data_IF_053068098415
#
_entry.id   IF_053068098415
#
_cell.length_a   1.000
_cell.length_b   1.000
_cell.length_c   1.000
_cell.angle_alpha   90.00
_cell.angle_beta   90.00
_cell.angle_gamma   90.00
#
_symmetry.space_group_name_H-M   'P 1'
#
loop_
_entity.id
_entity.type
_entity.pdbx_description
1 polymer ?
#
# COMPACT_ATOMS: atom_id res chain seq x y z
N UNK A 1 -17.72 8.44 -7.14
CA UNK A 1 -17.49 8.83 -5.67
C UNK A 1 -18.76 10.00 -5.20
N UNK A 2 -19.01 9.55 -4.48
CA UNK A 2 -19.99 10.58 -4.24
C UNK A 2 -20.09 11.07 -2.78
N UNK A 3 -19.47 12.55 -2.97
CA UNK A 3 -19.74 13.25 -1.80
C UNK A 3 -20.70 13.72 -0.99
N UNK A 4 -21.04 13.02 0.01
CA UNK A 4 -22.43 14.20 0.80
C UNK A 4 -22.00 15.05 1.68
N UNK A 5 -22.53 16.40 2.04
CA UNK A 5 -22.00 17.12 3.03
C UNK A 5 -23.41 17.63 3.42
N UNK A 6 -23.51 17.93 5.36
CA UNK A 6 -24.28 17.83 5.89
C UNK A 6 -25.96 18.31 5.97
N UNK A 7 -25.84 19.32 4.44
CA UNK A 7 -26.95 20.31 4.64
C UNK A 7 -27.67 19.56 3.20
N UNK A 8 -28.74 19.39 3.56
CA UNK A 8 -30.01 18.44 2.57
C UNK A 8 -30.78 19.90 1.84
N UNK A 9 -30.50 19.38 0.35
CA UNK A 9 -31.38 19.31 -0.36
C UNK A 9 -30.82 18.65 -1.80
N UNK A 10 -31.86 18.22 -2.50
CA UNK A 10 -31.61 17.03 -3.73
C UNK A 10 -30.88 17.46 -4.88
N UNK A 11 -30.65 16.65 -5.92
CA UNK A 11 -29.87 16.79 -6.69
C UNK A 11 -30.16 15.36 -7.72
N UNK A 12 -30.44 15.70 -8.95
CA UNK A 12 -30.48 14.79 -10.15
C UNK A 12 -29.69 14.50 -11.34
N UNK A 13 -29.25 13.38 -11.37
CA UNK A 13 -28.49 13.00 -12.64
C UNK A 13 -28.19 11.56 -13.18
N UNK A 14 -28.32 11.50 -14.65
CA UNK A 14 -28.53 9.97 -15.07
C UNK A 14 -27.44 9.28 -15.33
N UNK A 15 -27.03 8.16 -15.35
CA UNK A 15 -25.78 7.21 -16.08
C UNK A 15 -26.41 7.30 -17.90
N UNK A 16 -24.95 7.68 -18.21
CA UNK A 16 -24.74 7.19 -19.44
C UNK A 16 -23.12 7.61 -19.45
N UNK A 17 -22.77 5.88 -20.12
CA UNK A 17 -20.96 5.93 -20.63
C UNK A 17 -20.41 5.82 -18.80
N UNK A 18 -20.17 5.36 -17.91
CA UNK A 18 -19.21 4.68 -17.55
C UNK A 18 -18.25 5.79 -16.99
N UNK A 19 -18.38 7.48 -16.53
CA UNK A 19 -18.03 8.26 -16.34
C UNK A 19 -18.30 8.19 -14.85
N UNK A 20 -16.97 8.49 -13.62
CA UNK A 20 -17.04 8.63 -12.21
C UNK A 20 -18.07 10.14 -12.15
N UNK A 21 -19.10 10.62 -11.77
CA UNK A 21 -19.37 12.04 -11.45
C UNK A 21 -18.89 12.05 -10.30
N UNK A 22 -18.20 13.68 -9.70
CA UNK A 22 -18.45 14.48 -8.08
C UNK A 22 -19.04 15.46 -8.34
N UNK A 23 -19.63 16.36 -7.48
CA UNK A 23 -20.59 17.26 -6.94
C UNK A 23 -20.78 17.84 -5.97
N UNK A 24 -20.53 18.82 -5.82
CA UNK A 24 -20.53 19.18 -4.37
C UNK A 24 -21.94 20.84 -4.55
N UNK A 25 -22.78 20.92 -3.59
CA UNK A 25 -23.16 22.06 -3.43
C UNK A 25 -22.84 22.57 -2.03
N UNK A 26 -21.91 23.24 -1.82
CA UNK A 26 -21.93 24.43 -1.30
C UNK A 26 -22.06 25.74 -1.73
N UNK A 27 -23.11 26.31 -1.11
CA UNK A 27 -23.16 27.85 -1.34
C UNK A 27 -21.82 28.44 -1.15
N UNK A 28 -21.45 29.40 -1.62
CA UNK A 28 -20.57 30.27 -1.71
C UNK A 28 -18.96 29.93 -2.20
N UNK A 29 -18.50 28.42 -2.67
CA UNK A 29 -16.97 28.01 -3.18
C UNK A 29 -17.23 27.24 -3.93
N UNK A 30 -16.55 28.25 -5.02
CA UNK A 30 -15.97 27.62 -6.90
C UNK A 30 -15.56 26.19 -6.74
N UNK A 31 -16.51 25.32 -7.44
CA UNK A 31 -15.94 24.20 -8.06
C UNK A 31 -15.07 24.53 -9.62
N UNK A 32 -13.65 25.04 -9.43
CA UNK A 32 -13.23 24.34 -10.65
C UNK A 32 -13.42 23.07 -10.89
N UNK A 33 -14.27 22.51 -11.31
CA UNK A 33 -13.41 21.08 -11.86
C UNK A 33 -13.36 21.35 -13.87
N UNK A 34 -11.82 20.71 -14.15
CA UNK A 34 -11.27 20.76 -15.25
C UNK A 34 -11.47 19.36 -15.91
N UNK A 35 -12.48 19.14 -16.69
CA UNK A 35 -13.04 17.54 -17.19
C UNK A 35 -12.13 17.59 -18.55
N UNK A 36 -10.77 17.19 -18.65
CA UNK A 36 -10.69 16.40 -20.04
C UNK A 36 -11.51 14.67 -20.17
N UNK A 37 -11.98 14.69 -20.84
CA UNK A 37 -12.67 13.83 -20.99
C UNK A 37 -12.10 12.42 -21.81
N UNK A 38 -11.00 12.65 -21.64
CA UNK A 38 -9.75 11.27 -22.19
C UNK A 38 -8.85 11.40 -20.41
N UNK A 39 -9.03 11.97 -19.29
CA UNK A 39 -8.92 11.69 -18.38
C UNK A 39 -8.98 10.80 -17.22
N UNK A 40 -8.18 10.07 -17.36
CA UNK A 40 -8.58 8.95 -15.67
C UNK A 40 -7.90 9.40 -14.45
N UNK A 41 -8.00 10.94 -14.48
CA UNK A 41 -7.57 11.05 -12.96
C UNK A 41 -8.23 12.36 -12.93
N UNK A 42 -9.20 12.48 -11.51
CA UNK A 42 -10.08 13.32 -11.11
C UNK A 42 -9.57 13.95 -9.71
N UNK A 43 -9.39 15.30 -9.49
CA UNK A 43 -8.90 16.50 -8.66
C UNK A 43 -10.16 17.04 -7.97
N UNK A 44 -10.58 16.74 -7.02
CA UNK A 44 -11.52 17.81 -6.08
C UNK A 44 -11.37 18.71 -4.96
N UNK A 45 -11.66 20.17 -5.13
CA UNK A 45 -11.37 20.62 -4.16
C UNK A 45 -12.31 21.21 -3.45
N UNK A 46 -12.12 21.47 -2.19
CA UNK A 46 -13.10 21.89 -1.11
C UNK A 46 -12.41 23.13 0.07
N UNK A 47 -13.26 23.94 -0.06
CA UNK A 47 -13.09 25.05 0.83
C UNK A 47 -14.16 25.46 1.97
N UNK A 48 -13.42 25.03 3.02
CA UNK A 48 -14.62 25.16 4.03
C UNK A 48 -14.33 26.13 5.48
N UNK A 49 -15.12 26.35 6.54
CA UNK A 49 -14.76 26.91 7.47
C UNK A 49 -14.79 25.27 8.82
N UNK A 50 -14.01 25.55 9.76
CA UNK A 50 -13.94 24.55 11.05
C UNK A 50 -15.12 24.65 11.60
N UNK A 51 -15.62 23.83 12.39
CA UNK A 51 -15.62 22.57 12.61
C UNK A 51 -16.21 22.21 10.96
N UNK A 52 -15.78 20.69 10.13
CA UNK A 52 -16.06 20.23 9.23
C UNK A 52 -15.62 18.58 9.34
N UNK A 53 -16.66 18.18 8.56
CA UNK A 53 -16.79 16.76 8.75
C UNK A 53 -16.82 16.08 6.71
N UNK A 54 -16.19 15.23 6.71
CA UNK A 54 -16.00 15.02 4.84
C UNK A 54 -16.25 13.35 4.67
N UNK A 55 -17.33 12.96 4.40
CA UNK A 55 -17.76 11.15 4.09
C UNK A 55 -17.41 10.93 2.76
N UNK A 56 -16.39 10.20 2.42
CA UNK A 56 -15.99 9.82 1.06
C UNK A 56 -16.42 8.26 0.96
N UNK A 57 -17.32 8.02 -0.21
CA UNK A 57 -18.22 6.50 -0.10
C UNK A 57 -17.39 5.89 -1.30
N UNK A 58 -17.13 5.12 -1.14
CA UNK A 58 -16.92 3.42 -2.54
C UNK A 58 -17.30 2.71 -2.42
N UNK A 59 -18.37 2.26 -3.71
CA UNK A 59 -19.00 1.02 -3.53
C UNK A 59 -19.44 0.24 -5.11
N UNK A 60 -19.29 -0.68 -5.31
CA UNK A 60 -19.22 -1.81 -6.14
C UNK A 60 -20.51 -1.60 -6.77
N UNK A 61 -20.80 -1.58 -8.58
CA UNK A 61 -22.12 -1.45 -9.21
C UNK A 61 -23.30 -2.28 -8.02
N UNK A 62 -22.36 -3.96 -8.10
CA UNK A 62 -23.02 -4.85 -7.47
C UNK A 62 -22.95 -5.01 -5.78
N UNK A 63 -22.85 -3.90 -5.05
CA UNK A 63 -23.03 -3.81 -3.98
C UNK A 63 -24.09 -4.55 -3.25
N UNK A 64 -23.87 -4.78 -1.99
CA UNK A 64 -24.85 -6.23 -1.33
C UNK A 64 -26.11 -5.72 -1.96
N UNK A 65 -26.97 -6.31 -1.75
CA UNK A 65 -28.61 -6.29 -2.11
C UNK A 65 -28.48 -5.91 -3.67
N UNK A 66 -27.98 -5.66 -4.16
CA UNK A 66 -28.15 -5.00 -5.87
C UNK A 66 -26.90 -6.04 -6.90
N UNK A 67 -27.28 -7.06 -6.89
CA UNK A 67 -26.71 -8.29 -7.71
C UNK A 67 -26.96 -8.17 -9.27
N UNK A 68 -28.09 -7.30 -9.63
CA UNK A 68 -27.95 -6.56 -11.01
C UNK A 68 -27.73 -5.29 -11.59
N UNK A 69 -27.15 -4.94 -10.61
CA UNK A 69 -26.47 -3.63 -10.67
C UNK A 69 -27.35 -2.58 -10.07
N UNK A 70 -27.15 -1.37 -10.02
CA UNK A 70 -28.43 0.06 -9.94
C UNK A 70 -29.41 0.28 -10.72
N UNK A 71 -30.86 0.12 -10.91
CA UNK A 71 -31.62 0.64 -12.02
C UNK A 71 -32.32 1.92 -11.27
N UNK A 72 -32.02 2.44 -10.15
CA UNK A 72 -32.78 3.27 -10.02
C UNK A 72 -31.33 4.22 -8.92
N UNK A 73 -31.42 6.02 -9.44
CA UNK A 73 -30.52 6.76 -8.52
C UNK A 73 -31.05 6.67 -6.75
N UNK A 74 -32.20 6.32 -6.50
CA UNK A 74 -32.75 6.20 -5.41
C UNK A 74 -32.39 5.01 -4.54
N UNK A 75 -31.79 3.92 -5.17
CA UNK A 75 -30.97 3.03 -4.90
C UNK A 75 -29.55 2.96 -4.43
N UNK A 76 -28.11 4.07 -5.38
CA UNK A 76 -27.50 4.57 -4.68
C UNK A 76 -27.47 5.61 -4.03
N UNK A 77 -28.54 6.29 -3.84
CA UNK A 77 -28.87 7.22 -2.47
C UNK A 77 -29.02 6.31 -1.15
N UNK A 78 -29.88 5.52 -1.36
CA UNK A 78 -29.69 4.49 -0.26
C UNK A 78 -28.20 4.10 0.14
N UNK A 79 -28.02 3.05 -0.45
CA UNK A 79 -26.39 2.85 -0.01
C UNK A 79 -25.41 3.44 -0.32
N UNK A 80 -25.38 4.91 -0.35
CA UNK A 80 -24.56 5.79 0.19
C UNK A 80 -25.05 6.45 1.84
N UNK A 81 -26.10 6.42 1.87
CA UNK A 81 -26.96 6.79 3.14
C UNK A 81 -26.29 5.57 4.23
N UNK A 82 -26.55 4.33 3.93
CA UNK A 82 -25.82 3.00 4.52
C UNK A 82 -24.59 2.83 4.63
N UNK A 83 -23.54 3.76 4.16
CA UNK A 83 -22.21 3.93 4.54
C UNK A 83 -21.60 5.49 4.52
N UNK A 84 -22.72 6.61 5.05
CA UNK A 84 -22.00 7.45 5.72
C UNK A 84 -22.48 8.18 6.91
N UNK A 85 -22.22 9.02 7.56
CA UNK A 85 -23.03 9.74 8.37
C UNK A 85 -22.83 8.37 9.72
N UNK A 86 -24.24 8.82 10.45
CA UNK A 86 -24.30 7.43 12.04
C UNK A 86 -24.08 6.17 11.58
N UNK A 87 -23.94 5.94 10.67
CA UNK A 87 -23.37 4.20 9.95
C UNK A 87 -22.62 4.14 9.90
N UNK A 88 -21.77 4.92 9.46
CA UNK A 88 -19.90 4.59 9.54
C UNK A 88 -19.70 5.44 10.78
N UNK A 89 -20.01 6.22 11.88
CA UNK A 89 -19.95 6.59 13.17
C UNK A 89 -20.07 5.15 14.16
N UNK A 90 -21.24 4.31 13.77
CA UNK A 90 -21.14 3.34 14.77
C UNK A 90 -20.41 1.84 14.48
N UNK A 91 -20.25 1.61 12.95
CA UNK A 91 -19.02 1.19 12.33
C UNK A 91 -17.73 1.57 12.95
N UNK A 92 -17.41 2.50 12.78
CA UNK A 92 -15.98 3.29 13.42
C UNK A 92 -15.94 2.46 14.58
N UNK A 93 -16.96 3.07 15.83
CA UNK A 93 -16.83 3.08 17.24
C UNK A 93 -16.81 1.17 17.65
N UNK A 94 -17.77 0.39 16.76
CA UNK A 94 -17.24 -0.79 17.07
C UNK A 94 -15.88 -1.20 16.46
N UNK A 95 -15.50 -0.96 15.56
CA UNK A 95 -13.90 -1.40 14.85
C UNK A 95 -12.95 -1.05 15.52
N UNK A 96 -13.20 -0.01 16.67
CA UNK A 96 -11.64 0.83 17.79
C UNK A 96 -12.13 -0.66 19.00
N UNK A 97 -13.23 -0.33 19.16
CA UNK A 97 -13.54 -1.28 19.99
C UNK A 97 -12.83 -3.08 20.08
N UNK A 98 -13.40 -3.63 19.08
CA UNK A 98 -12.60 -4.35 18.78
C UNK A 98 -11.62 -5.07 18.43
N UNK A 99 -10.56 -3.29 17.95
CA UNK A 99 -9.18 -3.48 17.77
C UNK A 99 -9.00 -3.51 19.62
N UNK A 100 -8.94 -3.10 20.50
CA UNK A 100 -9.12 -2.93 21.54
C UNK A 100 -8.42 -3.94 22.09
N UNK A 101 -9.97 -4.55 22.46
CA UNK A 101 -10.18 -6.43 23.00
C UNK A 101 -9.25 -6.75 22.11
N UNK A 102 -9.14 -7.19 20.40
CA UNK A 102 -8.55 -8.21 20.00
C UNK A 102 -6.83 -7.78 20.62
N UNK A 103 -6.12 -6.59 20.56
CA UNK A 103 -4.67 -6.46 21.16
C UNK A 103 -4.46 -6.61 22.22
N UNK A 104 -5.49 -6.67 23.48
CA UNK A 104 -5.59 -7.24 24.86
C UNK A 104 -5.58 -8.90 24.52
N UNK A 105 -6.10 -9.62 23.63
CA UNK A 105 -6.42 -11.48 23.79
C UNK A 105 -4.92 -11.60 23.13
N UNK A 106 -4.71 -10.91 21.87
CA UNK A 106 -3.53 -11.77 21.28
C UNK A 106 -2.23 -11.24 22.29
N UNK A 107 -2.19 -10.58 22.75
CA UNK A 107 -0.44 -9.99 23.08
C UNK A 107 -0.69 -10.27 24.77
N UNK A 108 -1.59 -10.75 25.25
CA UNK A 108 -2.08 -10.86 26.67
C UNK A 108 -0.96 -10.48 27.74
N UNK A 109 -1.32 -8.75 27.57
CA UNK A 109 -0.07 -8.01 28.97
C UNK A 109 -0.55 -8.44 30.09
N UNK A 110 -1.22 -9.07 30.73
CA UNK A 110 -1.16 -9.23 32.13
C UNK A 110 -1.01 -10.82 32.53
N UNK A 111 -0.70 -11.53 31.77
CA UNK A 111 -0.14 -12.53 31.48
C UNK A 111 1.54 -12.80 31.79
N UNK A 112 1.55 -11.97 30.99
CA UNK A 112 3.21 -11.22 30.75
C UNK A 112 3.96 -10.44 31.96
N UNK A 113 2.92 -9.34 32.76
CA UNK A 113 3.46 -8.84 33.81
C UNK A 113 2.34 -8.06 34.46
N UNK A 114 2.16 -7.90 36.09
CA UNK A 114 1.16 -7.31 36.08
C UNK A 114 1.16 -5.95 36.11
N UNK A 115 2.95 -5.36 35.75
CA UNK A 115 3.50 -3.83 35.68
C UNK A 115 3.04 -3.34 34.20
N UNK A 116 2.16 -4.07 33.19
CA UNK A 116 1.45 -3.41 32.12
C UNK A 116 0.21 -2.36 32.79
N UNK A 117 0.66 -0.79 32.17
CA UNK A 117 -0.81 -0.18 32.48
C UNK A 117 -1.41 0.32 30.91
N UNK A 118 -2.25 0.46 31.20
CA UNK A 118 -3.46 1.00 29.81
C UNK A 118 -2.77 1.63 28.85
N UNK A 119 -1.53 2.92 29.39
CA UNK A 119 -0.54 3.19 28.82
C UNK A 119 0.03 2.40 27.58
N UNK A 120 0.88 1.29 27.96
CA UNK A 120 1.20 0.29 27.60
C UNK A 120 0.69 -0.30 26.75
N UNK A 121 -0.70 -0.68 27.07
CA UNK A 121 -1.60 -0.97 26.10
C UNK A 121 -2.00 -0.36 24.38
N UNK A 122 -2.24 1.08 24.79
CA UNK A 122 -2.49 1.98 24.15
C UNK A 122 -1.29 2.27 23.46
N UNK A 123 0.56 2.16 23.93
CA UNK A 123 1.28 2.24 22.63
C UNK A 123 1.58 0.64 22.14
N UNK A 124 1.18 -0.50 22.38
CA UNK A 124 1.50 -1.67 22.01
C UNK A 124 0.54 -1.05 21.22
N UNK A 125 -0.97 -0.83 20.81
CA UNK A 125 -2.08 -0.82 19.75
C UNK A 125 -1.86 0.28 18.95
N UNK A 126 -1.14 1.39 18.82
CA UNK A 126 -0.60 2.44 18.16
C UNK A 126 0.81 2.00 17.50
N UNK A 127 1.57 1.12 18.32
CA UNK A 127 3.26 0.63 17.00
C UNK A 127 2.50 -0.13 16.37
N UNK A 128 1.22 -1.60 16.72
CA UNK A 128 1.07 -2.38 15.61
C UNK A 128 0.27 -1.88 14.62
N UNK A 129 -0.80 -0.75 15.20
CA UNK A 129 -1.27 0.01 13.79
C UNK A 129 -0.66 0.67 12.89
N UNK A 130 1.06 1.68 13.47
CA UNK A 130 1.39 1.81 12.33
C UNK A 130 2.31 1.00 11.93
N UNK A 131 2.30 -0.18 12.36
CA UNK A 131 3.27 -0.79 11.32
C UNK A 131 1.94 -1.79 10.25
N UNK A 132 1.26 -2.00 10.79
CA UNK A 132 0.17 -2.60 9.76
C UNK A 132 -0.41 -1.17 8.57
N UNK A 133 -0.39 -0.48 9.33
CA UNK A 133 -0.71 0.93 8.19
C UNK A 133 0.17 1.70 7.19
N UNK A 134 1.28 0.75 7.74
CA UNK A 134 2.82 0.37 6.74
C UNK A 134 2.78 -0.71 5.64
N UNK A 135 2.18 -1.20 6.12
CA UNK A 135 2.05 -2.56 4.55
C UNK A 135 1.51 -1.89 3.46
N UNK A 136 2.39 -1.92 2.21
CA UNK A 136 2.22 -1.38 0.99
C UNK A 136 2.05 -2.48 0.07
N UNK A 137 1.33 -2.04 -1.18
CA UNK A 137 1.25 -3.29 -1.79
C UNK A 137 2.37 -2.77 -3.59
N UNK A 138 3.39 -3.00 -3.93
CA UNK A 138 4.43 -2.29 -5.00
C UNK A 138 4.12 -3.09 -6.02
N UNK A 139 4.16 -2.01 -7.08
CA UNK A 139 4.43 -2.74 -8.90
C UNK A 139 5.43 -1.64 -9.85
N UNK A 140 6.54 -2.38 -10.37
CA UNK A 140 7.65 -1.93 -10.85
C UNK A 140 8.08 -2.88 -10.83
N UNK A 141 9.66 -2.21 -11.64
CA UNK A 141 10.65 -2.69 -12.00
C UNK A 141 11.85 -2.43 -10.89
N UNK A 142 12.87 -3.33 -10.70
CA UNK A 142 14.17 -3.15 -9.94
C UNK A 142 14.93 -2.57 -11.08
N UNK A 143 16.25 -1.48 -10.26
CA UNK A 143 17.46 -1.79 -11.42
C UNK A 143 18.14 -2.14 -11.25
N UNK A 144 19.15 -2.80 -11.73
CA UNK A 144 20.37 -3.67 -11.14
C UNK A 144 21.60 -3.17 -11.79
N UNK A 145 22.87 -3.11 -11.34
CA UNK A 145 23.89 -2.45 -11.95
C UNK A 145 24.85 -4.14 -12.54
N UNK A 146 24.62 -3.93 -14.12
CA UNK A 146 25.46 -5.10 -14.44
C UNK A 146 26.77 -5.08 -14.81
N UNK A 147 28.00 -6.33 -13.81
CA UNK A 147 29.23 -5.78 -14.24
C UNK A 147 29.35 -7.18 -15.65
N UNK A 148 31.12 -7.21 -15.76
CA UNK A 148 31.36 -8.21 -16.68
C UNK A 148 30.99 -9.54 -16.94
N UNK A 149 30.91 -9.47 -15.55
CA UNK A 149 30.51 -11.22 -15.28
C UNK A 149 29.49 -11.40 -15.46
N UNK A 150 28.17 -10.62 -15.33
CA UNK A 150 27.03 -10.55 -15.97
C UNK A 150 26.46 -10.72 -17.50
N UNK A 151 27.82 -10.09 -18.03
CA UNK A 151 27.92 -10.29 -19.38
C UNK A 151 28.29 -12.03 -19.80
N UNK A 152 28.96 -12.59 -19.23
CA UNK A 152 30.04 -14.04 -19.45
C UNK A 152 28.95 -15.04 -18.51
N UNK A 153 28.14 -14.86 -17.77
CA UNK A 153 27.07 -15.65 -17.20
C UNK A 153 25.93 -15.67 -18.58
N UNK A 154 25.67 -16.46 -19.28
CA UNK A 154 24.55 -16.95 -19.67
C UNK A 154 23.56 -17.09 -18.77
N UNK A 155 23.67 -18.42 -18.03
CA UNK A 155 23.14 -18.73 -16.71
C UNK A 155 21.71 -17.75 -16.13
N UNK A 156 22.42 -16.76 -16.02
CA UNK A 156 21.62 -15.48 -15.15
C UNK A 156 20.47 -15.52 -16.41
N UNK A 157 19.43 -16.09 -16.77
CA UNK A 157 18.59 -16.27 -18.12
C UNK A 157 18.27 -14.66 -18.30
N UNK A 158 18.93 -14.47 -19.97
CA UNK A 158 18.06 -13.34 -20.94
C UNK A 158 16.74 -12.71 -20.22
N UNK A 159 15.84 -13.80 -19.50
CA UNK A 159 14.68 -13.75 -19.74
C UNK A 159 14.20 -12.85 -18.32
N UNK A 160 15.14 -12.98 -17.66
CA UNK A 160 15.19 -12.03 -16.09
C UNK A 160 15.34 -10.69 -16.17
N UNK A 161 16.10 -10.17 -17.57
CA UNK A 161 16.47 -9.14 -17.49
C UNK A 161 15.88 -8.08 -18.33
N UNK A 162 15.94 -7.09 -18.51
CA UNK A 162 15.30 -6.05 -20.09
C UNK A 162 16.76 -5.10 -20.13
N UNK A 163 17.03 -4.91 -21.19
CA UNK A 163 18.15 -3.52 -21.16
C UNK A 163 17.50 -2.29 -21.43
N UNK A 164 17.84 -1.48 -20.60
CA UNK A 164 17.15 -0.09 -20.60
C UNK A 164 17.99 0.43 -21.31
N UNK A 165 17.91 1.27 -22.64
CA UNK A 165 18.29 1.88 -23.30
C UNK A 165 19.42 3.51 -22.49
N UNK A 166 20.07 3.82 -22.90
CA UNK A 166 21.07 5.14 -22.20
C UNK A 166 20.24 5.93 -22.38
N UNK A 167 19.21 6.12 -23.14
CA UNK A 167 18.27 7.22 -23.31
C UNK A 167 16.78 7.12 -22.49
N UNK A 168 17.02 6.40 -21.33
CA UNK A 168 15.31 6.12 -20.73
C UNK A 168 15.46 7.36 -19.91
N UNK A 169 14.29 8.20 -20.38
CA UNK A 169 13.86 9.68 -20.22
C UNK A 169 14.05 10.35 -18.36
N UNK A 170 14.49 9.35 -17.95
CA UNK A 170 14.56 9.60 -15.94
C UNK A 170 15.70 9.59 -15.47
N UNK A 171 16.55 9.06 -15.81
CA UNK A 171 18.23 8.69 -15.57
C UNK A 171 18.93 9.64 -16.12
N UNK A 172 19.33 10.71 -15.76
CA UNK A 172 20.84 11.27 -16.76
C UNK A 172 21.45 11.58 -15.51
N UNK A 173 21.62 11.69 -14.06
CA UNK A 173 22.51 11.25 -13.24
C UNK A 173 22.87 9.91 -12.68
N UNK A 174 22.45 8.73 -12.90
CA UNK A 174 22.95 7.69 -12.64
C UNK A 174 24.66 7.41 -13.43
N UNK A 175 25.45 6.81 -12.80
CA UNK A 175 26.46 6.29 -13.12
C UNK A 175 26.59 5.87 -14.58
N UNK A 176 26.78 6.80 -15.86
CA UNK A 176 26.78 6.89 -17.12
C UNK A 176 27.54 5.32 -17.38
N UNK A 177 28.29 4.78 -16.42
CA UNK A 177 29.71 3.95 -17.33
C UNK A 177 29.08 2.16 -16.89
N UNK A 178 28.20 2.04 -16.12
CA UNK A 178 27.17 0.96 -15.87
C UNK A 178 26.18 0.08 -16.76
N UNK A 179 26.29 -0.43 -17.57
CA UNK A 179 25.28 -0.48 -18.47
C UNK A 179 24.18 -1.54 -17.50
N UNK A 180 22.89 -0.20 -17.52
CA UNK A 180 22.07 -0.60 -16.78
C UNK A 180 20.99 -1.88 -16.95
N UNK A 181 20.42 -2.49 -16.42
CA UNK A 181 19.51 -3.65 -16.63
C UNK A 181 18.03 -2.72 -15.50
N UNK A 182 17.44 -3.58 -15.39
CA UNK A 182 16.03 -3.54 -15.22
C UNK A 182 15.55 -5.36 -15.16
N UNK A 183 14.94 -5.53 -13.68
CA UNK A 183 14.49 -6.68 -13.45
C UNK A 183 13.12 -7.00 -14.26
N UNK A 184 12.81 -8.10 -14.67
CA UNK A 184 11.10 -8.41 -14.64
C UNK A 184 10.45 -7.44 -13.74
N UNK A 185 9.39 -7.25 -14.19
CA UNK A 185 8.10 -6.59 -13.83
C UNK A 185 7.52 -7.25 -12.26
N UNK A 186 7.39 -7.03 -11.71
CA UNK A 186 6.73 -7.54 -10.37
C UNK A 186 5.99 -7.22 -8.99
N UNK A 187 5.65 -7.68 -8.31
CA UNK A 187 4.50 -7.08 -7.62
C UNK A 187 5.01 -7.61 -6.23
N UNK A 188 4.33 -6.58 -5.07
CA UNK A 188 5.42 -6.59 -3.88
C UNK A 188 4.32 -6.45 -2.55
N UNK A 189 3.92 -7.15 -2.07
CA UNK A 189 3.14 -7.03 -0.26
C UNK A 189 4.03 -7.58 0.16
N UNK A 190 4.37 -6.41 0.56
CA UNK A 190 5.20 -5.88 2.33
C UNK A 190 5.12 -4.58 3.29
N UNK A 191 5.88 -5.17 4.72
CA UNK A 191 5.79 -3.93 5.10
C UNK A 191 7.06 -2.94 4.91
N UNK A 192 6.53 -2.07 5.05
CA UNK A 192 7.90 -0.70 5.63
C UNK A 192 8.64 0.22 6.41
N UNK A 193 9.63 -0.01 6.78
CA UNK A 193 10.30 0.46 7.78
C UNK A 193 9.87 1.53 8.46
N UNK A 194 9.87 2.59 7.21
CA UNK A 194 9.39 3.79 7.22
C UNK A 194 8.66 4.38 6.43
N UNK A 195 6.94 4.67 6.65
CA UNK A 195 6.67 5.51 5.67
C UNK A 195 6.84 6.55 5.16
N UNK A 196 7.77 7.57 5.57
CA UNK A 196 8.18 8.88 5.19
C UNK A 196 9.65 8.87 4.66
N UNK A 197 10.09 7.52 5.20
CA UNK A 197 12.05 7.42 4.68
C UNK A 197 12.02 6.74 3.88
N UNK A 198 11.67 5.71 4.44
CA UNK A 198 11.57 4.14 3.53
C UNK A 198 10.12 3.55 3.01
N UNK A 199 9.13 4.12 2.59
CA UNK A 199 8.08 3.57 1.87
C UNK A 199 8.35 2.35 0.96
N UNK A 200 9.19 1.94 0.85
CA UNK A 200 9.48 0.01 0.41
C UNK A 200 9.80 -0.43 1.12
N UNK A 201 9.95 -1.92 0.36
CA UNK A 201 10.40 -3.42 1.14
C UNK A 201 12.44 -3.63 1.12
N UNK A 202 11.94 -3.68 2.56
CA UNK A 202 13.66 -4.42 2.88
C UNK A 202 13.75 -5.89 3.45
N UNK A 203 14.40 -6.17 2.63
CA UNK A 203 14.78 -7.55 2.77
C UNK A 203 15.04 -8.49 4.06
N UNK A 204 15.72 -7.57 4.71
CA UNK A 204 16.03 -7.98 6.04
C UNK A 204 15.34 -7.66 7.03
N UNK A 205 14.66 -6.21 6.82
CA UNK A 205 13.40 -5.75 7.79
C UNK A 205 12.23 -6.63 7.92
N UNK A 206 11.77 -7.43 6.73
CA UNK A 206 10.80 -7.88 6.42
C UNK A 206 10.48 -8.84 7.32
N UNK A 207 11.95 -9.72 8.07
CA UNK A 207 11.80 -10.84 8.94
C UNK A 207 10.77 -10.52 10.45
N UNK A 208 11.36 -9.36 10.68
CA UNK A 208 10.91 -8.27 11.88
C UNK A 208 10.13 -7.76 12.15
N UNK A 209 9.51 -7.62 10.84
CA UNK A 209 8.03 -7.30 10.98
C UNK A 209 6.82 -8.03 11.03
N UNK A 210 7.47 -8.98 10.22
CA UNK A 210 6.78 -10.28 9.99
C UNK A 210 6.56 -11.47 11.20
N UNK A 211 7.53 -11.38 12.04
CA UNK A 211 7.37 -11.88 13.44
C UNK A 211 6.19 -11.06 14.51
N UNK A 212 6.16 -9.67 14.51
CA UNK A 212 4.79 -8.96 14.98
C UNK A 212 3.46 -9.19 14.54
N UNK A 213 3.91 -9.37 13.05
CA UNK A 213 2.40 -9.16 11.94
C UNK A 213 2.24 -11.11 12.37
N UNK A 214 2.62 -11.85 11.92
CA UNK A 214 2.29 -13.12 12.07
C UNK A 214 1.65 -13.61 13.58
N UNK A 215 1.94 -12.69 14.76
CA UNK A 215 0.80 -13.23 16.07
C UNK A 215 -0.28 -12.39 15.97
N UNK A 216 -0.54 -11.32 14.80
CA UNK A 216 -1.54 -10.47 15.17
C UNK A 216 -2.85 -11.38 14.00
N UNK A 217 -2.19 -12.04 12.84
CA UNK A 217 -3.15 -11.94 11.65
C UNK A 217 -1.85 -12.73 11.18
N UNK A 218 -2.30 -13.88 10.78
CA UNK A 218 -1.18 -15.13 10.33
C UNK A 218 -0.92 -15.56 8.97
N UNK A 219 -2.41 -15.21 8.32
CA UNK A 219 -2.81 -15.17 6.88
C UNK A 219 -2.12 -14.02 5.91
N UNK A 220 -1.94 -12.76 6.65
CA UNK A 220 -1.18 -11.70 6.28
C UNK A 220 -0.01 -11.57 6.05
N UNK A 221 0.62 -11.77 7.12
CA UNK A 221 2.26 -12.55 7.21
C UNK A 221 2.23 -13.55 6.35
N UNK A 222 1.67 -14.57 6.32
CA UNK A 222 2.52 -15.51 4.94
C UNK A 222 2.01 -15.15 3.57
N UNK A 223 0.86 -13.90 3.25
CA UNK A 223 0.95 -13.07 1.85
C UNK A 223 2.02 -12.17 1.59
N UNK A 224 2.78 -11.73 3.05
CA UNK A 224 3.72 -10.76 2.45
C UNK A 224 5.13 -11.72 2.35
N UNK A 225 4.83 -12.80 3.09
CA UNK A 225 6.41 -13.52 2.72
C UNK A 225 6.25 -14.48 1.88
N UNK A 226 5.32 -14.96 1.71
CA UNK A 226 4.82 -15.48 -0.02
C UNK A 226 5.53 -14.33 -0.99
N UNK A 227 5.07 -12.96 -1.34
CA UNK A 227 4.72 -12.37 -1.81
C UNK A 227 6.30 -11.80 -2.52
N UNK A 228 7.53 -11.77 -1.49
CA UNK A 228 8.61 -11.63 -1.15
C UNK A 228 9.59 -13.04 -1.71
N UNK A 229 9.28 -14.50 -1.47
CA UNK A 229 9.73 -15.31 -2.21
C UNK A 229 9.28 -15.48 -3.97
N UNK A 230 8.38 -15.30 -4.16
CA UNK A 230 7.92 -14.99 -5.73
C UNK A 230 8.67 -13.75 -6.02
N UNK A 231 9.39 -12.97 -5.30
CA UNK A 231 9.90 -12.20 -6.08
C UNK A 231 11.30 -12.70 -6.65
N UNK A 232 11.89 -13.79 -6.01
CA UNK A 232 13.03 -14.45 -6.59
C UNK A 232 13.58 -14.88 -7.42
N UNK A 233 14.79 -14.45 -7.95
CA UNK A 233 15.37 -15.20 -9.36
C UNK A 233 15.67 -16.38 -9.67
N UNK A 234 15.79 -16.88 -10.33
CA UNK A 234 16.64 -18.47 -11.17
C UNK A 234 17.85 -18.87 -9.76
N UNK A 235 18.65 -17.54 -9.75
CA UNK A 235 19.81 -17.81 -8.94
C UNK A 235 19.28 -18.15 -7.51
N UNK A 236 17.71 -17.50 -6.83
CA UNK A 236 17.56 -17.49 -5.61
C UNK A 236 18.17 -16.35 -5.04
N UNK A 237 19.00 -15.20 -5.38
CA UNK A 237 18.84 -14.09 -5.71
C UNK A 237 17.50 -13.50 -5.18
N UNK A 238 17.40 -12.65 -4.04
CA UNK A 238 16.77 -11.35 -3.71
C UNK A 238 16.77 -10.74 -3.67
N UNK A 239 16.44 -8.84 -4.57
CA UNK A 239 17.13 -7.57 -4.20
C UNK A 239 16.98 -7.04 -2.77
N UNK A 240 18.19 -7.08 -2.29
CA UNK A 240 17.84 -6.15 -0.45
C UNK A 240 16.93 -5.09 -0.62
N UNK A 241 16.51 -4.46 -1.48
CA UNK A 241 16.00 -3.04 -1.41
C UNK A 241 14.89 -3.19 -2.52
N UNK A 242 13.62 -3.35 -2.64
CA UNK A 242 12.98 -3.12 -3.41
C UNK A 242 12.25 -1.58 -3.54
N UNK A 243 12.85 -0.99 -4.78
CA UNK A 243 12.21 0.29 -5.34
C UNK A 243 12.04 -0.04 -6.78
N UNK A 244 10.38 -0.47 -6.60
CA UNK A 244 9.76 -1.10 -7.55
C UNK A 244 8.42 0.73 -7.57
N UNK A 245 8.99 1.00 -9.26
CA UNK A 245 8.45 2.05 -10.22
C UNK A 245 8.77 3.20 -9.71
N UNK A 246 8.18 4.19 -10.87
CA UNK A 246 8.56 5.68 -10.58
C UNK A 246 8.70 6.34 -9.33
N UNK A 247 7.12 6.00 -8.70
CA UNK A 247 7.37 6.25 -7.23
C UNK A 247 7.98 6.17 -6.12
N UNK A 248 8.34 4.64 -6.21
CA UNK A 248 9.33 4.64 -5.22
C UNK A 248 10.59 4.97 -5.75
N UNK A 249 11.21 5.18 -6.61
CA UNK A 249 12.21 6.00 -6.73
C UNK A 249 12.63 8.19 -7.07
N UNK A 250 10.96 8.18 -6.92
CA UNK A 250 11.03 9.26 -6.38
C UNK A 250 11.53 10.25 -5.21
N UNK A 251 11.30 8.88 -4.18
CA UNK A 251 12.06 9.10 -2.79
C UNK A 251 13.49 9.52 -2.56
N UNK A 252 13.81 8.92 -3.73
CA UNK A 252 16.01 9.22 -3.72
C UNK A 252 16.47 10.20 -3.95
N UNK A 253 16.91 11.23 -2.81
CA UNK A 253 17.62 12.01 -3.42
C UNK A 253 19.08 11.99 -4.23
N UNK A 254 20.07 12.91 -4.89
CA UNK A 254 20.88 12.50 -5.61
C UNK A 254 22.26 12.19 -4.97
N UNK A 255 22.55 12.09 -3.45
CA UNK A 255 23.46 11.65 -2.93
C UNK A 255 23.33 10.08 -2.38
N UNK A 256 21.94 9.62 -2.66
CA UNK A 256 21.87 8.55 -2.26
C UNK A 256 21.32 7.74 -3.96
N UNK A 257 21.42 7.99 -4.86
CA UNK A 257 20.51 8.10 -5.88
C UNK A 257 21.39 6.09 -6.21
N UNK A 258 22.70 6.06 -6.03
CA UNK A 258 23.26 4.51 -6.01
C UNK A 258 22.89 3.47 -5.25
N UNK A 259 22.50 3.87 -4.06
CA UNK A 259 21.48 2.67 -3.86
C UNK A 259 19.96 2.00 -4.03
N UNK A 260 19.60 2.77 -5.10
CA UNK A 260 18.87 2.26 -5.90
C UNK A 260 18.82 1.12 -6.66
N UNK A 261 19.79 1.11 -7.16
CA UNK A 261 20.51 -0.23 -8.42
C UNK A 261 20.94 -1.41 -7.31
N UNK A 262 20.21 -2.55 -7.58
CA UNK A 262 20.50 -3.72 -7.16
C UNK A 262 21.94 -4.22 -7.38
N UNK A 263 22.82 -5.20 -6.40
CA UNK A 263 23.67 -5.94 -7.21
C UNK A 263 24.00 -7.32 -7.11
N UNK A 264 23.92 -8.20 -7.88
CA UNK A 264 22.73 -9.78 -7.26
C UNK A 264 23.81 -10.09 -6.78
N UNK A 265 25.30 -10.09 -6.69
CA UNK A 265 26.80 -10.52 -5.74
C UNK A 265 26.36 -10.09 -4.76
N UNK A 266 25.26 -9.36 -4.11
CA UNK A 266 25.03 -8.93 -3.04
C UNK A 266 24.04 -9.15 -1.90
N UNK A 267 24.60 -10.24 -1.02
CA UNK A 267 23.57 -10.79 -0.22
C UNK A 267 23.17 -9.69 1.15
N UNK A 268 22.06 -10.30 1.51
CA UNK A 268 21.13 -9.84 2.88
C UNK A 268 21.05 -10.40 3.94
N UNK A 269 21.23 -10.59 5.18
CA UNK A 269 20.73 -11.37 6.25
C UNK A 269 19.15 -12.31 5.85
N UNK A 270 19.37 -13.41 6.13
CA UNK A 270 18.19 -14.06 5.68
C UNK A 270 16.98 -13.72 6.79
N UNK A 271 16.62 -12.75 7.14
CA UNK A 271 15.93 -12.66 8.31
C UNK A 271 13.78 -13.16 8.20
N UNK A 272 14.03 -13.46 6.27
CA UNK A 272 12.53 -14.43 6.12
C UNK A 272 12.24 -15.09 7.08
N UNK A 273 13.38 -16.10 7.35
CA UNK A 273 13.29 -17.46 7.48
C UNK A 273 13.13 -16.98 9.09
N UNK A 274 12.84 -16.15 9.87
CA UNK A 274 12.82 -16.67 11.29
C UNK A 274 11.29 -16.40 11.95
N UNK A 275 10.19 -16.01 10.70
CA UNK A 275 8.96 -16.27 11.23
C UNK A 275 8.64 -17.86 10.03
N UNK A 276 9.60 -18.31 9.73
CA UNK A 276 9.23 -19.38 8.88
C UNK A 276 9.65 -21.13 10.27
N UNK A 277 10.72 -20.45 10.71
CA UNK A 277 11.66 -20.79 12.11
C UNK A 277 10.03 -20.87 13.00
N UNK A 278 9.97 -20.01 13.81
CA UNK A 278 8.45 -19.99 14.60
C UNK A 278 7.28 -20.57 14.20
N UNK A 279 7.19 -20.57 13.31
CA UNK A 279 5.56 -21.31 12.31
C UNK A 279 6.13 -22.73 12.87
N UNK A 280 7.05 -22.98 12.33
CA UNK A 280 7.49 -24.55 12.27
C UNK A 280 7.56 -25.56 13.95
N UNK A 281 7.46 -24.45 14.66
CA UNK A 281 7.21 -25.07 16.39
C UNK A 281 5.69 -24.52 16.58
N UNK A 282 4.81 -24.00 16.08
CA UNK A 282 3.55 -23.40 16.31
C UNK A 282 2.69 -24.89 16.56
N UNK A 283 2.12 -25.38 17.63
CA UNK A 283 1.50 -26.96 18.09
C UNK A 283 0.12 -26.24 17.35
#
# INVERSE_FOLDING_TARGET
LVTKSKEAHGFKSSLKDGGLLVQSNTLENEVTSALDAQSNVFALQRVMSVPFEVDIVFFDEFFDGFSQGFTHESEIDSVVQSLSGSAVDQVIQSARRKMDERVSQVFDFKKTSNDFSVQHTHFARETLSNLLGGIAYLNGRSLVARNDAMKANTSLGADEFVLIPSNFEYYTDLPRSSELGALRKTKLLTATPSRSVFPRGFLWDEGFHQLVIMKWDLPLALECLESWLSGSMKSGWIPREQVLGSEARSQFADHIMQYMLQNPDIANPPTLLMPWSVMSTME
#
